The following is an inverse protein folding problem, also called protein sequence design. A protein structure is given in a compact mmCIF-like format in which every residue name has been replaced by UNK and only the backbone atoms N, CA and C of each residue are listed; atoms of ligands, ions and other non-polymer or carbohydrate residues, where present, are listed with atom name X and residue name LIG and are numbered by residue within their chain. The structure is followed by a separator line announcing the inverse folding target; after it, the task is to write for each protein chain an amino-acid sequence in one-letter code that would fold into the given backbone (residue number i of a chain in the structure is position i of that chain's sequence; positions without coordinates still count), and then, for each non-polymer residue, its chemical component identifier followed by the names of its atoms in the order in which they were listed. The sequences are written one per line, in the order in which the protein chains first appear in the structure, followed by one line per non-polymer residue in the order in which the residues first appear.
data_IF_874453681300
#
_entry.id   IF_874453681300
#
_cell.length_a   1.000
_cell.length_b   1.000
_cell.length_c   1.000
_cell.angle_alpha   90.00
_cell.angle_beta   90.00
_cell.angle_gamma   90.00
#
_symmetry.space_group_name_H-M   'P 1'
#
loop_
_entity.id
_entity.type
_entity.pdbx_description
1 polymer ?
#
# COMPACT_ATOMS: atom_id res chain seq x y z
N UNK A 1 -0.66 -17.58 21.42
CA UNK A 1 -0.74 -17.89 19.52
C UNK A 1 -0.55 -16.02 18.92
N UNK A 2 0.02 -15.41 18.92
CA UNK A 2 0.78 -13.60 19.11
C UNK A 2 0.26 -13.62 17.49
N UNK A 3 -0.31 -12.66 16.97
CA UNK A 3 -0.67 -12.27 15.73
C UNK A 3 0.41 -11.69 15.56
N UNK A 4 1.00 -11.66 14.58
CA UNK A 4 2.23 -11.11 14.67
C UNK A 4 2.13 -9.77 13.46
N UNK A 5 1.48 -8.87 13.90
CA UNK A 5 1.01 -7.84 13.32
C UNK A 5 2.47 -6.88 13.18
N UNK A 6 3.29 -6.89 12.02
CA UNK A 6 3.80 -6.01 12.43
C UNK A 6 3.84 -4.54 12.17
N UNK A 7 4.75 -4.11 13.47
CA UNK A 7 4.62 -2.81 14.05
C UNK A 7 4.28 -1.77 13.01
N UNK A 8 3.32 -0.72 13.15
CA UNK A 8 3.07 -0.16 11.96
C UNK A 8 4.27 0.84 11.41
N UNK A 9 5.02 1.27 10.89
CA UNK A 9 6.00 2.31 10.90
C UNK A 9 5.74 3.65 11.04
N UNK A 10 6.03 3.89 12.74
CA UNK A 10 5.60 4.57 13.55
C UNK A 10 6.07 6.00 13.45
N UNK A 11 6.82 5.89 11.76
CA UNK A 11 7.29 7.41 11.33
C UNK A 11 5.96 7.53 10.24
N UNK A 12 5.44 8.04 9.91
CA UNK A 12 5.07 9.00 8.44
C UNK A 12 5.97 9.88 8.02
N UNK A 13 6.69 9.91 8.49
CA UNK A 13 8.10 10.27 7.28
C UNK A 13 8.98 9.45 6.44
N UNK A 14 9.02 8.09 7.26
CA UNK A 14 9.70 7.06 6.57
C UNK A 14 9.00 6.78 6.18
N UNK A 15 7.49 6.46 5.68
CA UNK A 15 6.66 6.11 5.08
C UNK A 15 6.67 7.00 3.68
N UNK A 16 6.34 8.07 3.94
CA UNK A 16 6.20 8.79 3.05
C UNK A 16 7.55 8.82 1.86
N UNK A 17 8.81 9.33 2.37
CA UNK A 17 10.24 8.85 1.80
C UNK A 17 10.38 7.48 0.95
N UNK A 18 9.86 6.50 1.56
CA UNK A 18 10.11 5.00 0.93
C UNK A 18 8.89 5.30 -0.43
N UNK A 19 7.38 5.57 0.09
CA UNK A 19 6.45 5.73 -1.33
C UNK A 19 7.33 6.50 -2.47
N UNK A 20 7.72 7.73 -1.89
CA UNK A 20 8.62 8.97 -3.38
C UNK A 20 9.50 8.08 -3.52
N UNK A 21 10.35 7.44 -2.93
CA UNK A 21 11.58 6.71 -3.68
C UNK A 21 11.16 5.68 -4.43
N UNK A 22 10.29 4.45 -4.22
CA UNK A 22 9.24 3.52 -5.00
C UNK A 22 9.08 4.37 -6.78
N UNK A 23 7.88 5.34 -5.97
CA UNK A 23 7.15 6.35 -7.28
C UNK A 23 8.12 7.07 -8.15
N UNK A 24 9.68 7.64 -7.86
CA UNK A 24 11.13 7.75 -8.54
C UNK A 24 11.64 6.86 -9.68
N UNK A 25 11.66 5.37 -8.78
CA UNK A 25 12.27 4.34 -9.78
C UNK A 25 10.94 3.93 -10.88
N UNK A 26 10.06 3.53 -10.50
CA UNK A 26 8.69 3.14 -11.80
C UNK A 26 8.06 4.37 -12.23
N UNK A 27 8.18 5.62 -11.67
CA UNK A 27 7.71 6.72 -12.70
C UNK A 27 8.69 8.24 -12.69
N UNK A 28 8.54 8.00 -14.19
CA UNK A 28 9.61 9.29 -14.69
C UNK A 28 8.66 10.41 -14.56
N UNK A 29 9.18 11.43 -13.73
CA UNK A 29 8.19 12.72 -13.53
C UNK A 29 8.40 13.58 -12.62
N UNK A 30 8.08 14.67 -12.43
CA UNK A 30 8.64 15.76 -10.78
C UNK A 30 7.20 15.96 -9.88
N UNK A 31 6.45 15.30 -9.78
CA UNK A 31 4.95 15.17 -9.13
C UNK A 31 5.19 14.15 -7.94
N UNK A 32 6.03 13.30 -7.60
CA UNK A 32 5.92 11.84 -7.07
C UNK A 32 5.98 12.50 -5.58
N UNK A 33 6.49 13.21 -5.03
CA UNK A 33 5.92 14.13 -3.70
C UNK A 33 4.11 14.45 -3.60
N UNK A 34 4.18 14.92 -4.64
CA UNK A 34 2.10 14.92 -4.69
C UNK A 34 1.72 13.82 -4.21
N UNK A 35 2.20 13.25 -5.47
CA UNK A 35 1.38 11.80 -5.62
C UNK A 35 1.35 11.08 -4.26
N UNK A 36 2.48 10.59 -3.65
CA UNK A 36 3.04 9.91 -2.23
C UNK A 36 1.85 10.86 -1.11
N UNK A 37 1.50 12.33 -1.57
CA UNK A 37 1.01 13.05 -0.20
C UNK A 37 -0.52 12.48 -0.14
N UNK A 38 -1.31 12.61 -1.67
CA UNK A 38 -2.59 12.33 -1.53
C UNK A 38 -2.96 11.03 -1.68
N UNK A 39 -2.17 9.88 -1.67
CA UNK A 39 -2.03 8.66 -1.20
C UNK A 39 -2.22 8.39 0.42
N UNK A 40 -0.97 8.78 1.04
CA UNK A 40 -1.35 8.90 2.52
C UNK A 40 -2.37 9.39 3.22
N UNK A 41 -2.75 10.96 2.70
CA UNK A 41 -3.76 12.05 2.99
C UNK A 41 -5.05 10.28 2.77
N UNK A 42 -4.95 10.05 2.11
CA UNK A 42 -5.96 8.60 1.93
C UNK A 42 -6.33 7.79 2.95
N UNK A 43 -5.04 7.53 2.88
CA UNK A 43 -4.56 6.43 4.42
C UNK A 43 -5.32 6.97 5.80
N UNK A 44 -4.36 8.18 5.74
CA UNK A 44 -5.16 9.38 6.98
C UNK A 44 -6.34 8.99 7.31
N UNK A 45 -7.16 9.32 6.29
CA UNK A 45 -9.22 9.23 6.21
C UNK A 45 -9.35 8.12 6.41
N UNK A 46 -8.85 7.01 6.68
CA UNK A 46 -9.14 5.79 7.25
C UNK A 46 -9.28 4.38 5.77
N UNK A 47 -8.71 4.65 4.70
CA UNK A 47 -8.74 3.88 3.95
C UNK A 47 -7.46 3.55 4.08
N UNK A 48 -7.25 1.97 4.17
CA UNK A 48 -5.59 1.84 4.21
C UNK A 48 -5.06 1.49 3.33
N UNK A 49 -3.97 2.27 3.08
CA UNK A 49 -2.79 1.59 2.01
C UNK A 49 -2.34 0.59 2.26
N UNK A 50 -2.77 -0.32 0.77
CA UNK A 50 -2.03 -1.63 1.05
C UNK A 50 -0.70 -1.62 0.51
N UNK A 51 -0.68 -1.41 -1.19
CA UNK A 51 0.47 -1.68 -1.98
C UNK A 51 0.30 -0.36 -3.18
N UNK A 52 1.13 -0.50 -4.14
CA UNK A 52 1.08 -0.13 -5.58
C UNK A 52 1.32 -1.30 -6.77
N UNK A 53 0.82 -0.91 -7.49
CA UNK A 53 0.92 -2.03 -8.97
C UNK A 53 2.32 -1.66 -9.49
N UNK A 54 2.63 -2.90 -10.30
CA UNK A 54 3.99 -2.18 -11.08
C UNK A 54 4.33 -1.19 -11.53
N UNK A 55 3.21 -0.47 -12.41
CA UNK A 55 3.59 0.64 -13.01
C UNK A 55 3.21 1.66 -11.71
N UNK A 56 2.92 1.79 -10.81
CA UNK A 56 2.49 2.17 -9.57
C UNK A 56 1.44 3.77 -10.29
N UNK A 57 0.80 2.99 -11.19
CA UNK A 57 -0.26 3.91 -11.70
C UNK A 57 -1.86 3.87 -10.78
N UNK A 58 -1.87 2.77 -10.54
CA UNK A 58 -3.12 2.40 -9.44
C UNK A 58 -2.20 2.09 -7.73
N UNK A 59 -2.78 2.35 -6.66
CA UNK A 59 -3.04 2.23 -5.63
C UNK A 59 -3.55 1.04 -4.62
N UNK A 60 -3.43 0.52 -4.42
CA UNK A 60 -4.32 -1.06 -3.47
C UNK A 60 -4.93 -0.11 -2.43
N UNK A 61 -5.84 0.07 -2.11
CA UNK A 61 -6.63 0.42 -0.26
C UNK A 61 -7.61 -0.58 0.10
N UNK A 62 -7.43 -1.19 1.45
CA UNK A 62 -8.15 -1.40 2.24
C UNK A 62 -9.25 -0.58 2.87
N UNK A 63 -10.46 -0.79 2.46
CA UNK A 63 -11.93 0.00 2.96
C UNK A 63 -11.96 -1.11 4.27
N UNK A 64 -11.89 -0.30 5.85
CA UNK A 64 -11.91 -1.15 7.14
C UNK A 64 -13.60 -1.08 7.36
N UNK A 65 -14.18 -0.26 6.73
CA UNK A 65 -15.66 -0.19 6.41
C UNK A 65 -16.44 -0.96 6.02
N UNK A 66 -16.30 -1.21 4.61
CA UNK A 66 -16.68 -1.98 3.70
C UNK A 66 -16.33 -3.44 3.71
N UNK A 67 -15.17 -3.68 4.08
CA UNK A 67 -13.97 -4.55 4.17
C UNK A 67 -14.20 -5.02 2.68
N UNK A 68 -13.89 -4.31 1.95
CA UNK A 68 -13.25 -3.60 0.50
C UNK A 68 -11.80 -3.44 0.09
N UNK A 69 -11.43 -4.41 -0.65
CA UNK A 69 -9.75 -4.01 -1.05
C UNK A 69 -10.26 -3.50 -2.83
N UNK A 70 -9.74 -2.16 -3.02
CA UNK A 70 -9.88 -1.38 -4.04
C UNK A 70 -8.95 -1.05 -4.55
N UNK A 71 -8.66 -1.17 -6.24
CA UNK A 71 -7.48 -0.57 -6.91
C UNK A 71 -7.92 0.89 -7.94
N UNK A 72 -7.43 1.80 -6.75
CA UNK A 72 -7.64 3.36 -7.30
C UNK A 72 -6.59 4.03 -7.78
N UNK A 73 -6.83 4.44 -9.18
CA UNK A 73 -5.60 5.37 -10.38
C UNK A 73 -5.63 6.46 -9.56
N UNK A 74 -4.28 6.96 -9.39
CA UNK A 74 -3.63 8.00 -9.39
C UNK A 74 -2.57 8.67 -9.67
N UNK A 75 -2.92 10.04 -9.57
CA UNK A 75 -1.46 10.72 -10.44
C UNK A 75 -1.55 12.14 -9.99
N UNK A 76 -0.48 13.42 -10.26
CA UNK A 76 -0.03 14.40 -10.01
C UNK A 76 -0.98 15.26 -9.03
N UNK A 77 -3.03 14.79 -9.34
CA UNK A 77 -3.85 15.76 -9.48
C UNK A 77 -4.93 15.46 -8.02
N UNK A 78 -4.30 13.94 -7.77
CA UNK A 78 -5.12 12.97 -6.57
C UNK A 78 -5.40 11.56 -6.97
N UNK A 79 -5.87 10.93 -6.04
CA UNK A 79 -6.35 9.55 -6.26
C UNK A 79 -7.79 9.78 -7.38
N UNK A 80 -8.38 9.06 -8.36
CA UNK A 80 -9.57 9.10 -8.91
C UNK A 80 -10.02 7.67 -8.36
N UNK A 81 -11.31 8.07 -7.32
CA UNK A 81 -12.22 7.25 -6.86
C UNK A 81 -13.36 6.74 -7.57
N UNK A 82 -13.55 7.50 -8.62
CA UNK A 82 -14.64 7.43 -9.50
C UNK A 82 -13.78 6.48 -10.49
N UNK A 83 -13.06 5.60 -10.47
CA UNK A 83 -12.17 4.69 -11.53
C UNK A 83 -11.40 3.73 -10.84
N UNK A 84 -11.99 3.76 -9.28
CA UNK A 84 -11.62 2.44 -8.54
C UNK A 84 -12.08 1.35 -9.51
N UNK A 85 -11.40 0.31 -9.00
CA UNK A 85 -11.50 -0.84 -9.43
C UNK A 85 -11.62 -2.08 -8.19
N UNK A 86 -12.58 -2.68 -7.61
CA UNK A 86 -13.40 -3.79 -6.36
C UNK A 86 -12.37 -4.75 -6.81
N UNK A 87 -11.38 -5.33 -6.69
CA UNK A 87 -10.47 -6.21 -6.48
C UNK A 87 -10.77 -7.41 -5.55
N UNK A 88 -11.27 -6.86 -4.35
CA UNK A 88 -11.98 -8.12 -3.46
C UNK A 88 -13.00 -7.40 -2.66
N UNK A 89 -13.96 -8.10 -2.42
CA UNK A 89 -15.19 -7.71 -1.42
C UNK A 89 -15.38 -8.85 -0.02
N UNK A 90 -15.83 -8.44 0.70
CA UNK A 90 -16.09 -9.48 2.69
C UNK A 90 -14.41 -10.11 2.64
N UNK A 91 -13.38 -9.03 2.16
CA UNK A 91 -12.08 -9.37 2.84
C UNK A 91 -11.69 -9.16 4.13
N UNK A 92 -11.05 -10.43 4.76
CA UNK A 92 -11.31 -10.58 6.03
C UNK A 92 -9.78 -10.05 6.87
N UNK A 93 -8.87 -10.38 6.21
CA UNK A 93 -7.42 -10.29 5.97
C UNK A 93 -6.79 -9.53 4.54
N UNK A 94 -6.20 -8.09 4.52
CA UNK A 94 -5.56 -7.60 3.60
C UNK A 94 -4.39 -8.53 3.33
N UNK A 95 -3.65 -8.79 4.25
CA UNK A 95 -2.55 -9.40 4.21
C UNK A 95 -2.34 -10.88 3.37
N UNK A 96 -3.45 -11.62 3.56
CA UNK A 96 -3.52 -12.88 2.54
C UNK A 96 -3.28 -12.72 0.96
N UNK A 97 -4.29 -11.49 1.13
CA UNK A 97 -4.39 -10.59 -0.50
C UNK A 97 -2.69 -10.04 -1.14
N UNK A 98 -2.03 -9.78 -0.07
CA UNK A 98 -0.59 -9.28 -0.62
C UNK A 98 0.21 -10.16 -0.49
N UNK A 99 0.03 -11.38 -0.11
CA UNK A 99 0.27 -12.21 0.01
C UNK A 99 0.72 -13.42 -1.58
N UNK A 100 -0.61 -13.17 -2.08
CA UNK A 100 -1.21 -13.99 -3.35
C UNK A 100 -0.64 -13.10 -4.64
N UNK A 101 -0.30 -11.84 -3.96
CA UNK A 101 0.01 -11.03 -5.32
C UNK A 101 1.34 -10.15 -5.18
N UNK A 102 2.06 -10.39 -4.39
CA UNK A 102 3.26 -9.65 -4.03
C UNK A 102 4.20 -9.23 -5.38
N UNK A 103 3.88 -10.59 -6.35
CA UNK A 103 5.00 -10.79 -7.58
C UNK A 103 4.79 -9.65 -8.40
N UNK A 104 3.38 -8.61 -8.71
CA UNK A 104 2.91 -8.28 -9.44
C UNK A 104 3.17 -6.71 -8.73
N UNK A 105 3.86 -6.74 -7.53
CA UNK A 105 3.57 -5.67 -6.81
C UNK A 105 4.88 -4.36 -6.98
N UNK A 106 4.86 -3.09 -6.99
CA UNK A 106 6.25 -2.46 -7.02
C UNK A 106 6.39 -2.35 -5.75
N UNK A 107 5.35 -1.91 -5.01
CA UNK A 107 5.56 -1.62 -3.17
C UNK A 107 4.34 -2.45 -2.96
N UNK A 108 5.44 -2.58 -1.50
CA UNK A 108 4.12 -3.48 -0.39
C UNK A 108 4.25 -2.66 0.68
N UNK A 109 2.81 -1.90 1.78
CA UNK A 109 2.99 -0.96 2.57
C UNK A 109 3.95 -2.00 3.69
N UNK A 110 4.94 -1.25 4.14
CA UNK A 110 5.40 -1.93 5.51
C UNK A 110 4.69 -2.88 6.56
N UNK A 111 3.63 -2.04 6.89
CA UNK A 111 2.38 -3.08 7.85
C UNK A 111 2.30 -4.49 7.08
N UNK A 112 2.53 -4.51 6.00
CA UNK A 112 2.09 -5.90 5.72
C UNK A 112 3.63 -6.79 4.73
N UNK A 113 4.35 -6.14 5.02
CA UNK A 113 6.04 -6.60 4.76
C UNK A 113 5.93 -8.27 5.22
N UNK A 114 5.55 -8.30 6.08
CA UNK A 114 5.74 -9.58 7.77
C UNK A 114 4.62 -10.45 6.45
N UNK A 115 3.96 -10.30 5.81
CA UNK A 115 2.74 -11.64 5.26
C UNK A 115 3.59 -11.90 4.24
N UNK A 116 4.87 -11.30 3.29
CA UNK A 116 5.25 -11.70 2.20
C UNK A 116 6.77 -12.19 2.58
N UNK A 117 6.90 -12.22 4.06
CA UNK A 117 8.17 -12.63 4.51
C UNK A 117 9.61 -11.94 4.07
N UNK A 118 9.22 -10.73 3.85
CA UNK A 118 9.89 -9.72 3.52
C UNK A 118 10.54 -8.94 4.91
N UNK A 119 10.17 -9.65 5.85
CA UNK A 119 10.76 -8.73 7.01
C UNK A 119 11.72 -9.55 7.61
N UNK A 120 12.83 -10.24 7.27
CA UNK A 120 13.98 -10.34 7.48
C UNK A 120 14.51 -9.92 9.19
N UNK A 121 13.68 -9.89 10.04
CA UNK A 121 14.07 -9.50 11.44
C UNK A 121 14.07 -10.43 12.41
N UNK A 122 13.77 -11.58 12.10
CA UNK A 122 13.74 -12.58 13.48
C UNK A 122 14.20 -14.25 13.34
N UNK A 123 14.69 -14.70 12.20
CA UNK A 123 15.34 -15.77 12.66
C UNK A 123 16.84 -15.85 12.78
N UNK A 124 17.10 -15.98 13.90
CA UNK A 124 17.95 -16.65 14.63
C UNK A 124 17.35 -16.84 16.39
N UNK A 125 18.20 -18.17 17.00
CA UNK A 125 18.55 -19.54 16.66
C UNK A 125 17.12 -20.77 17.45
#
# INVERSE_FOLDING_TARGET
METGQGTPPSDPTALFRDVVSTLRETRRGVYQHRMAQALLQKDARGSRLVALDEDTERAVFFNPASRTLESVPFDRDGTHEDDAEVLSRQLSDPASWVEANVAVLAWVHPHFRWACGLDERGVQP
#
